data_IF_226729607058
#
_entry.id   IF_226729607058
#
_cell.length_a   1.000
_cell.length_b   1.000
_cell.length_c   1.000
_cell.angle_alpha   90.00
_cell.angle_beta   90.00
_cell.angle_gamma   90.00
#
_symmetry.space_group_name_H-M   'P 1'
#
loop_
_entity.id
_entity.type
_entity.pdbx_description
1 polymer ?
#
# COMPACT_ATOMS: atom_id res chain seq x y z
N UNK A 1 -16.31 -3.88 2.02
CA UNK A 1 -15.66 -2.81 2.99
C UNK A 1 -14.02 -2.91 2.64
N UNK A 2 -13.60 -1.88 2.32
CA UNK A 2 -12.58 -1.70 1.79
C UNK A 2 -10.98 -2.05 3.13
N UNK A 3 -11.64 -1.13 4.17
CA UNK A 3 -11.06 -0.93 5.60
C UNK A 3 -10.84 -2.77 6.05
N UNK A 4 -11.50 -3.35 6.46
CA UNK A 4 -11.68 -4.69 6.90
C UNK A 4 -10.63 -5.75 6.21
N UNK A 5 -10.54 -4.82 4.88
CA UNK A 5 -9.35 -5.85 3.92
C UNK A 5 -7.57 -5.21 4.07
N UNK A 6 -7.71 -4.23 4.63
CA UNK A 6 -6.24 -3.52 4.61
C UNK A 6 -5.69 -3.22 6.04
N UNK A 7 -6.77 -3.21 6.99
CA UNK A 7 -6.88 -3.79 8.47
C UNK A 7 -7.69 -4.50 9.45
N UNK A 8 -7.55 -5.27 9.24
CA UNK A 8 -8.28 -6.91 9.42
C UNK A 8 -8.56 -6.66 10.61
N UNK A 9 -7.52 -6.23 11.84
CA UNK A 9 -7.36 -6.76 13.12
C UNK A 9 -7.29 -5.17 14.10
N UNK A 10 -7.78 -4.71 13.35
CA UNK A 10 -8.17 -3.09 14.43
C UNK A 10 -8.83 -2.33 13.91
N UNK A 11 -9.51 -1.58 14.97
CA UNK A 11 -10.28 -1.00 14.89
C UNK A 11 -9.48 1.09 14.88
N UNK A 12 -10.50 2.23 13.83
CA UNK A 12 -9.95 3.19 13.42
C UNK A 12 -10.02 3.88 15.29
N UNK A 13 -9.16 4.60 15.63
CA UNK A 13 -9.12 5.50 16.52
C UNK A 13 -10.49 6.70 16.76
N UNK A 14 -10.99 6.95 18.16
CA UNK A 14 -11.91 7.46 18.03
C UNK A 14 -12.53 8.98 17.04
N UNK A 15 -13.14 9.35 16.64
CA UNK A 15 -13.49 10.27 15.95
C UNK A 15 -12.84 10.84 14.69
N UNK A 16 -12.41 9.15 14.10
CA UNK A 16 -11.47 9.44 12.63
C UNK A 16 -12.55 8.31 11.83
N UNK A 17 -12.72 8.98 10.64
CA UNK A 17 -14.15 8.42 9.67
C UNK A 17 -13.30 7.43 8.60
N UNK A 18 -13.96 6.57 8.40
CA UNK A 18 -12.82 5.78 7.33
C UNK A 18 -12.42 6.12 6.14
N UNK A 19 -13.31 7.51 5.65
CA UNK A 19 -12.61 8.03 4.65
C UNK A 19 -11.35 8.84 5.00
N UNK A 20 -11.23 9.85 6.03
CA UNK A 20 -10.16 10.33 6.26
C UNK A 20 -8.92 9.43 6.54
N UNK A 21 -9.58 8.08 6.69
CA UNK A 21 -7.85 7.35 7.07
C UNK A 21 -7.59 6.81 5.80
N UNK A 22 -8.38 6.30 4.62
CA UNK A 22 -8.23 5.81 3.44
C UNK A 22 -7.44 6.86 2.60
N UNK A 23 -8.23 8.21 2.44
CA UNK A 23 -7.49 9.50 2.24
C UNK A 23 -6.09 9.24 2.58
N UNK A 24 -5.73 9.23 3.90
CA UNK A 24 -4.05 9.52 4.38
C UNK A 24 -3.45 8.04 4.28
N UNK A 25 -3.99 6.89 4.11
CA UNK A 25 -3.47 5.82 3.18
C UNK A 25 -3.17 6.33 1.91
N UNK A 26 -3.64 6.63 0.68
CA UNK A 26 -3.45 7.35 -0.35
C UNK A 26 -2.18 8.00 -0.42
N UNK A 27 -2.40 9.11 0.75
CA UNK A 27 -1.02 9.74 1.07
C UNK A 27 -0.26 9.04 1.15
N UNK A 28 -0.20 8.51 2.13
CA UNK A 28 1.58 7.64 2.40
C UNK A 28 1.94 6.69 1.55
N UNK A 29 0.82 5.95 0.63
CA UNK A 29 1.22 5.05 -0.72
C UNK A 29 1.50 6.20 -1.66
N UNK A 30 1.03 7.53 -1.80
CA UNK A 30 1.66 8.27 -2.83
C UNK A 30 3.18 8.83 -2.51
N UNK A 31 3.46 8.78 -0.89
CA UNK A 31 4.89 9.32 -0.67
C UNK A 31 5.81 8.08 -0.29
N UNK A 32 4.88 6.89 -0.27
CA UNK A 32 6.57 5.71 -0.81
C UNK A 32 6.48 5.19 -2.06
N UNK A 33 5.68 5.92 -3.19
CA UNK A 33 5.95 5.48 -4.31
C UNK A 33 6.27 5.95 -4.89
N UNK A 34 6.63 7.60 -4.40
CA UNK A 34 7.03 8.91 -5.03
C UNK A 34 5.96 9.30 -6.26
N UNK A 35 4.36 8.80 -5.84
CA UNK A 35 3.35 9.22 -7.48
C UNK A 35 3.06 10.67 -7.53
N UNK A 36 2.05 11.49 -8.53
CA UNK A 36 1.84 12.36 -8.36
C UNK A 36 0.24 12.14 -7.57
N UNK A 37 0.50 12.97 -6.27
CA UNK A 37 -1.31 13.05 -5.30
C UNK A 37 -2.31 13.14 -6.88
N UNK A 38 -2.97 14.56 -7.18
CA UNK A 38 -3.39 15.07 -8.08
C UNK A 38 -3.84 13.89 -8.79
N UNK A 39 -2.57 13.49 -9.69
CA UNK A 39 -3.39 12.36 -10.90
C UNK A 39 -3.68 11.35 -10.14
N UNK A 40 -3.03 10.13 -9.22
CA UNK A 40 -3.77 9.49 -8.89
C UNK A 40 -5.24 9.41 -8.28
N UNK A 41 -5.27 10.66 -7.77
CA UNK A 41 -6.90 11.13 -6.98
C UNK A 41 -7.64 11.11 -8.02
N UNK A 42 -7.36 11.54 -9.32
CA UNK A 42 -8.07 11.81 -10.29
C UNK A 42 -8.93 10.27 -11.18
N UNK A 43 -8.23 8.88 -11.10
CA UNK A 43 -7.87 7.88 -11.22
C UNK A 43 -9.39 6.97 -11.42
N UNK A 44 -9.97 7.72 -10.32
CA UNK A 44 -10.92 6.73 -9.57
C UNK A 44 -11.25 5.17 -9.83
N UNK A 45 -10.26 4.86 -9.36
CA UNK A 45 -9.70 3.45 -9.39
C UNK A 45 -9.16 3.13 -7.93
N UNK A 46 -10.31 1.91 -7.60
CA UNK A 46 -9.09 1.59 -6.14
C UNK A 46 -7.99 1.24 -6.20
N UNK A 47 -7.03 1.45 -4.46
CA UNK A 47 -5.56 1.73 -4.29
C UNK A 47 -5.27 -0.05 -4.52
N UNK A 48 -6.09 -0.91 -4.95
CA UNK A 48 -5.43 -1.98 -4.47
C UNK A 48 -4.91 -2.34 -6.54
N UNK A 49 -6.09 -1.94 -7.63
CA UNK A 49 -5.86 -1.82 -8.94
C UNK A 49 -4.84 -0.95 -9.48
N UNK A 50 -4.47 0.36 -8.50
CA UNK A 50 -3.35 1.06 -8.87
C UNK A 50 -1.72 0.63 -8.46
N UNK A 51 -2.03 -0.35 -7.72
CA UNK A 51 -0.66 -0.52 -6.54
C UNK A 51 -0.30 -1.91 -8.03
N UNK A 52 -1.23 -2.40 -8.45
CA UNK A 52 -0.93 -4.01 -8.88
C UNK A 52 -0.43 -3.38 -10.14
N UNK A 53 -1.10 -2.27 -10.96
CA UNK A 53 -0.48 -1.68 -12.02
C UNK A 53 0.96 -1.17 -11.75
N UNK A 54 1.01 -0.28 -11.03
CA UNK A 54 2.62 -0.22 -10.31
C UNK A 54 3.25 -1.12 -10.38
N UNK A 55 3.07 -1.78 -9.75
CA UNK A 55 3.92 -3.15 -9.48
C UNK A 55 4.25 -3.83 -10.77
N UNK A 56 3.39 -4.05 -12.07
CA UNK A 56 3.45 -4.89 -12.97
C UNK A 56 4.16 -4.31 -13.92
N UNK A 57 3.57 -2.74 -13.87
CA UNK A 57 5.04 -1.76 -15.08
C UNK A 57 6.30 -1.56 -14.59
N UNK A 58 6.72 -1.28 -13.10
CA UNK A 58 7.76 -1.04 -12.47
C UNK A 58 8.64 -2.49 -12.54
N UNK A 59 8.13 -3.79 -12.08
CA UNK A 59 9.04 -4.73 -12.16
C UNK A 59 9.51 -5.29 -13.92
N UNK A 60 9.25 -4.28 -14.85
CA UNK A 60 9.67 -4.29 -16.37
C UNK A 60 10.25 -3.15 -16.93
N UNK A 61 10.27 -2.17 -15.85
CA UNK A 61 10.58 -1.15 -16.97
C UNK A 61 11.40 0.12 -15.23
N UNK A 62 11.40 -0.01 -14.17
CA UNK A 62 11.71 -0.10 -12.80
C UNK A 62 12.13 -0.62 -12.02
N UNK A 63 12.79 -1.97 -11.71
CA UNK A 63 12.54 -2.78 -10.66
C UNK A 63 13.06 -1.66 -9.15
N UNK A 64 14.21 -1.22 -9.68
CA UNK A 64 14.55 -0.39 -8.59
C UNK A 64 13.59 0.42 -7.73
N UNK A 65 12.87 1.52 -8.35
CA UNK A 65 11.62 2.12 -7.87
C UNK A 65 11.03 1.29 -7.08
N UNK A 66 10.30 -0.21 -7.23
CA UNK A 66 9.44 -0.77 -7.18
C UNK A 66 10.34 -1.37 -5.95
N UNK A 67 10.97 -1.66 -5.66
CA UNK A 67 11.76 -2.49 -4.58
C UNK A 67 11.62 -1.19 -3.42
N UNK A 68 12.52 -0.22 -4.16
CA UNK A 68 12.71 1.00 -2.99
C UNK A 68 11.29 1.69 -2.25
N UNK A 69 10.05 1.36 -3.05
CA UNK A 69 8.94 1.72 -2.51
C UNK A 69 8.59 0.39 -1.37
N UNK A 70 8.68 -1.05 -1.77
CA UNK A 70 8.87 -1.91 -0.85
C UNK A 70 9.17 -1.86 0.70
N UNK A 71 10.69 -0.97 0.37
CA UNK A 71 11.59 -1.36 1.60
C UNK A 71 11.08 0.02 2.12
N UNK A 72 10.40 1.12 1.77
CA UNK A 72 9.87 2.57 2.05
C UNK A 72 8.41 1.92 3.03
N UNK A 73 7.93 0.61 2.41
CA UNK A 73 6.80 0.13 3.23
C UNK A 73 7.21 -0.07 4.05
N UNK A 74 8.78 -0.68 4.42
CA UNK A 74 8.86 -2.17 5.45
C UNK A 74 8.13 -3.24 5.32
N UNK A 75 7.85 -3.71 4.20
CA UNK A 75 7.55 -5.34 3.55
C UNK A 75 7.91 -6.72 4.28
N UNK A 76 9.79 -5.77 3.80
CA UNK A 76 10.36 -7.25 4.17
C UNK A 76 10.96 -7.86 2.97
N UNK A 77 12.02 -8.09 3.29
CA UNK A 77 12.92 -9.23 1.67
C UNK A 77 12.60 -10.30 1.73
N UNK A 78 12.68 -10.52 2.78
CA UNK A 78 12.01 -11.99 2.89
C UNK A 78 10.60 -12.76 2.21
N UNK A 79 9.92 -11.91 2.53
CA UNK A 79 8.15 -11.41 2.36
C UNK A 79 8.40 -11.26 0.79
N UNK A 80 8.85 -10.75 0.39
CA UNK A 80 8.85 -10.48 -0.99
C UNK A 80 9.47 -11.20 -1.95
N UNK A 81 10.66 -11.76 -1.28
CA UNK A 81 11.16 -13.16 -1.95
C UNK A 81 10.28 -14.46 -2.34
N UNK A 82 9.46 -14.53 -1.20
CA UNK A 82 9.02 -15.81 -1.04
C UNK A 82 7.96 -15.71 -2.00
N UNK A 83 6.70 -14.07 -2.19
CA UNK A 83 6.19 -14.33 -2.85
C UNK A 83 6.53 -14.15 -4.40
N UNK A 84 7.53 -13.84 -4.85
CA UNK A 84 7.99 -13.76 -6.09
C UNK A 84 8.25 -15.08 -6.57
N UNK A 85 9.02 -15.36 -5.62
CA UNK A 85 8.88 -17.39 -5.68
C UNK A 85 7.95 -18.19 -6.06
N UNK A 86 6.90 -17.68 -4.92
CA UNK A 86 5.91 -19.48 -4.93
C UNK A 86 4.93 -19.16 -5.35
N UNK A 87 4.56 -17.86 -6.18
CA UNK A 87 3.94 -17.68 -7.03
C UNK A 87 4.15 -16.97 -8.71
N UNK A 88 3.22 -17.23 -9.27
CA UNK A 88 2.80 -16.99 -10.72
C UNK A 88 2.99 -15.40 -10.76
N UNK A 89 3.23 -15.00 -11.46
CA UNK A 89 3.96 -13.30 -11.63
C UNK A 89 2.28 -12.93 -11.49
N UNK A 90 1.45 -12.51 -11.91
CA UNK A 90 -0.09 -12.01 -11.87
C UNK A 90 -0.66 -12.17 -10.14
N UNK A 91 -0.70 -13.30 -10.03
CA UNK A 91 -0.65 -13.78 -8.40
C UNK A 91 0.30 -13.59 -7.51
N UNK A 92 1.24 -13.02 -7.84
CA UNK A 92 2.92 -12.56 -6.85
C UNK A 92 2.58 -10.90 -7.03
N UNK A 93 1.86 -10.22 -8.21
CA UNK A 93 1.96 -8.64 -8.28
C UNK A 93 0.51 -8.55 -7.32
N UNK A 94 -0.53 -9.10 -7.86
CA UNK A 94 -2.04 -8.73 -6.62
C UNK A 94 -1.80 -9.08 -5.13
N UNK A 95 -0.94 -10.20 -4.58
CA UNK A 95 -0.39 -10.53 -3.23
C UNK A 95 0.77 -9.04 -2.73
N UNK A 96 1.74 -8.76 -3.54
CA UNK A 96 2.70 -7.59 -3.50
C UNK A 96 1.35 -6.25 -3.08
N UNK A 97 0.86 -5.92 -4.06
CA UNK A 97 -0.32 -5.26 -4.01
C UNK A 97 -1.18 -5.23 -2.84
N UNK A 98 -1.62 -5.79 -2.01
CA UNK A 98 -2.37 -6.28 -0.87
C UNK A 98 -1.33 -6.05 0.04
N UNK A 99 -0.18 -6.50 0.18
CA UNK A 99 0.93 -5.97 1.47
C UNK A 99 1.06 -4.72 1.23
N UNK A 100 1.37 -4.30 0.32
CA UNK A 100 1.69 -2.70 0.33
C UNK A 100 0.62 -1.94 0.84
N UNK A 101 -0.42 -2.22 0.67
CA UNK A 101 -1.92 -1.53 0.98
C UNK A 101 -1.94 -1.63 2.31
N UNK A 102 -1.87 -2.97 3.19
CA UNK A 102 -1.99 -3.11 4.19
C UNK A 102 -1.19 -3.14 4.73
N UNK A 103 0.26 -2.23 4.47
CA UNK A 103 1.56 -1.86 5.15
C UNK A 103 1.22 -0.25 5.11
N UNK A 104 0.62 0.29 4.44
CA UNK A 104 0.72 2.09 4.25
C UNK A 104 -0.88 2.06 5.26
N UNK A 105 -1.60 1.33 5.21
CA UNK A 105 -2.67 1.33 6.12
C UNK A 105 -2.01 0.92 7.75
N UNK A 106 -1.69 0.05 8.16
CA UNK A 106 -0.88 -0.13 9.49
C UNK A 106 0.34 1.27 9.38
N UNK A 107 0.89 1.97 8.76
CA UNK A 107 1.65 2.83 9.37
C UNK A 107 0.74 4.16 9.70
N UNK A 108 0.02 4.37 8.55
CA UNK A 108 -1.16 5.55 9.53
C UNK A 108 -1.84 5.56 10.87
N UNK A 109 -2.26 4.10 10.62
CA UNK A 109 -3.26 3.41 12.28
C UNK A 109 -2.29 3.74 12.87
N UNK A 110 -1.04 3.37 13.31
CA UNK A 110 -0.03 3.71 13.85
C UNK A 110 0.71 4.56 14.27
N UNK A 111 0.32 6.06 13.45
CA UNK A 111 0.68 7.38 13.62
C UNK A 111 -0.72 8.24 14.19
N UNK A 112 -1.90 7.75 14.41
CA UNK A 112 -2.94 8.08 14.46
C UNK A 112 -3.25 7.79 16.09
N UNK A 113 -3.37 6.44 16.12
CA UNK A 113 -3.24 5.84 17.36
C UNK A 113 -1.92 6.33 18.78
N UNK A 114 -0.62 6.55 17.99
CA UNK A 114 0.44 6.86 18.89
C UNK A 114 1.29 8.19 18.84
N UNK A 115 0.80 9.32 17.91
CA UNK A 115 1.42 10.19 17.64
C UNK A 115 0.72 11.26 18.49
N UNK A 116 -0.28 11.34 19.17
CA UNK A 116 -0.85 11.81 20.03
C UNK A 116 0.06 11.79 21.54
N UNK A 117 1.03 12.72 21.16
CA UNK A 117 1.42 13.46 22.82
C UNK A 117 1.74 14.52 22.35
#
# INVERSE_FOLDING_TARGET
MELARILPDKTLPLNCSEEDFLTAVLHQLVKDFQWDFERVKALATPMASILEREIEWGMDHDPSGTFAAFYRLDLGEDLVRMILHEFERPKAIAMLGEKCLQRAALKVWTRWTYSVK
#
